data_IF_959447132811
#
_entry.id   IF_959447132811
#
_cell.length_a   1.000
_cell.length_b   1.000
_cell.length_c   1.000
_cell.angle_alpha   90.00
_cell.angle_beta   90.00
_cell.angle_gamma   90.00
#
_symmetry.space_group_name_H-M   'P 1'
#
loop_
_entity.id
_entity.type
_entity.pdbx_description
1 polymer ?
#
# COMPACT_ATOMS: atom_id res chain seq x y z
N UNK A 1 -10.83 9.40 -2.41
CA UNK A 1 -11.45 10.81 -2.30
C UNK A 1 -12.73 10.64 -1.72
N UNK A 2 -13.27 11.73 -1.15
CA UNK A 2 -14.49 11.53 -0.71
C UNK A 2 -15.22 13.06 -0.98
N UNK A 3 -16.19 13.03 -1.25
CA UNK A 3 -16.85 14.64 -1.13
C UNK A 3 -16.61 14.84 0.45
N UNK A 4 -16.31 16.37 0.06
CA UNK A 4 -16.39 16.96 1.40
C UNK A 4 -17.84 17.97 1.68
N UNK A 5 -18.06 18.77 2.74
CA UNK A 5 -19.20 19.38 3.04
C UNK A 5 -19.23 20.36 1.83
N UNK A 6 -18.06 20.70 1.45
CA UNK A 6 -17.43 21.58 0.33
C UNK A 6 -18.45 21.30 -0.89
N UNK A 7 -18.57 20.39 -1.31
CA UNK A 7 -18.77 19.11 -2.50
C UNK A 7 -17.82 18.79 -3.61
N UNK A 8 -16.68 19.19 -2.99
CA UNK A 8 -15.05 19.29 -3.56
C UNK A 8 -14.55 17.37 -3.31
N UNK A 9 -14.01 17.35 -3.84
CA UNK A 9 -13.19 15.69 -3.69
C UNK A 9 -11.73 16.28 -2.46
N UNK A 10 -11.86 15.47 -1.88
CA UNK A 10 -10.84 15.81 -0.58
C UNK A 10 -10.20 14.37 -0.09
N UNK A 11 -9.02 14.31 -0.10
CA UNK A 11 -8.16 13.14 0.58
C UNK A 11 -8.63 12.66 2.08
N UNK A 12 -8.82 11.65 2.12
CA UNK A 12 -9.01 11.22 3.94
C UNK A 12 -7.84 10.14 4.04
N UNK A 13 -7.26 10.42 4.64
CA UNK A 13 -5.68 9.47 5.38
C UNK A 13 -6.39 7.64 6.04
N UNK A 14 -5.64 7.16 4.94
CA UNK A 14 -5.44 5.50 5.27
C UNK A 14 -6.94 5.38 4.50
N UNK A 15 -7.60 5.87 3.70
CA UNK A 15 -9.04 5.69 2.93
C UNK A 15 -8.40 4.61 2.00
N UNK A 16 -7.60 4.26 1.54
CA UNK A 16 -6.75 3.39 0.30
C UNK A 16 -6.76 2.05 1.18
N UNK A 17 -5.92 1.87 2.07
CA UNK A 17 -5.92 0.66 2.75
C UNK A 17 -6.43 -0.24 3.21
N UNK A 18 -7.76 1.03 4.40
CA UNK A 18 -9.15 -0.18 4.60
C UNK A 18 -9.50 -0.12 3.86
N UNK A 19 -10.11 0.28 2.25
CA UNK A 19 -10.68 -0.13 1.19
C UNK A 19 -10.36 -1.07 1.12
N UNK A 20 -9.04 -1.51 0.64
CA UNK A 20 -8.34 -2.72 0.35
C UNK A 20 -8.58 -3.72 0.76
N UNK A 21 -8.39 -3.51 2.41
CA UNK A 21 -8.74 -4.77 3.29
C UNK A 21 -9.63 -5.55 3.40
N UNK A 22 -10.20 -4.88 2.82
CA UNK A 22 -12.19 -5.47 2.41
C UNK A 22 -12.28 -5.90 1.06
N UNK A 23 -12.05 -6.22 0.06
CA UNK A 23 -11.85 -6.39 -1.04
C UNK A 23 -11.17 -7.62 -1.19
N UNK A 24 -11.64 -8.70 -1.18
CA UNK A 24 -11.29 -10.11 -1.73
C UNK A 24 -10.12 -10.37 -2.82
N UNK A 25 -10.39 -9.45 -3.76
CA UNK A 25 -9.49 -9.84 -5.00
C UNK A 25 -8.29 -8.85 -4.88
N UNK A 26 -7.77 -8.11 -3.75
CA UNK A 26 -6.73 -7.81 -4.05
C UNK A 26 -6.88 -8.04 -2.53
N UNK A 27 -6.62 -8.75 -1.46
CA UNK A 27 -6.71 -8.73 -0.26
C UNK A 27 -6.89 -10.55 0.33
N UNK A 28 -6.37 -11.26 0.50
CA UNK A 28 -6.82 -12.64 0.85
C UNK A 28 -6.41 -12.63 2.47
N UNK A 29 -7.59 -11.95 2.98
CA UNK A 29 -7.68 -12.05 4.75
C UNK A 29 -7.45 -13.32 5.49
N UNK A 30 -7.60 -14.28 5.02
CA UNK A 30 -7.60 -15.77 5.82
C UNK A 30 -6.41 -16.37 5.82
N UNK A 31 -5.48 -15.79 4.45
CA UNK A 31 -3.92 -16.09 4.57
C UNK A 31 -2.86 -15.21 5.38
N UNK A 32 -3.31 -13.73 4.94
CA UNK A 32 -2.81 -13.04 6.01
C UNK A 32 -2.89 -13.14 7.71
N UNK A 33 -3.94 -13.82 8.09
CA UNK A 33 -4.49 -14.34 9.60
C UNK A 33 -3.32 -15.63 9.82
N UNK A 34 -3.36 -16.41 9.17
CA UNK A 34 -2.62 -17.35 9.16
C UNK A 34 -1.23 -17.12 9.16
N UNK A 35 -1.03 -16.30 8.71
CA UNK A 35 0.78 -16.22 8.33
C UNK A 35 1.28 -15.06 9.03
N UNK A 36 0.27 -14.28 9.80
CA UNK A 36 0.52 -12.79 10.42
C UNK A 36 -0.40 -13.05 12.22
N UNK A 37 -1.18 -13.46 12.09
CA UNK A 37 -1.79 -14.24 13.32
C UNK A 37 -2.58 -12.81 13.87
N UNK A 38 -2.47 -12.69 14.64
CA UNK A 38 -2.85 -10.98 15.50
C UNK A 38 -2.50 -10.28 14.99
N UNK A 39 -1.41 -9.97 14.34
CA UNK A 39 -0.32 -8.89 13.99
C UNK A 39 -1.51 -8.99 12.36
N UNK A 40 -2.34 -8.75 11.79
CA UNK A 40 -2.23 -8.99 10.42
C UNK A 40 -3.50 -7.81 10.01
N UNK A 41 -4.09 -7.10 10.58
CA UNK A 41 -4.19 -6.15 10.79
C UNK A 41 -3.93 -4.88 10.36
N UNK A 42 -2.17 -4.86 10.93
CA UNK A 42 -0.79 -4.04 10.50
C UNK A 42 0.01 -5.02 9.85
N UNK A 43 -0.14 -6.14 9.45
CA UNK A 43 0.23 -6.81 8.54
C UNK A 43 0.54 -6.37 6.84
N UNK A 44 1.51 -6.22 5.87
CA UNK A 44 1.16 -6.30 4.76
C UNK A 44 0.35 -6.82 3.76
N UNK A 45 -0.40 -6.15 3.39
CA UNK A 45 -1.96 -7.22 2.41
C UNK A 45 -1.21 -8.11 1.48
N UNK A 46 -1.80 -8.94 1.33
CA UNK A 46 -1.86 -10.62 0.84
C UNK A 46 -2.48 -10.37 -0.90
N UNK A 47 -1.89 -10.35 -1.79
CA UNK A 47 -3.03 -10.80 -3.25
C UNK A 47 -3.20 -12.18 -3.09
N UNK A 48 -4.66 -12.58 -3.62
CA UNK A 48 -5.10 -13.96 -3.98
C UNK A 48 -3.94 -14.66 -4.99
N UNK A 49 -4.07 -16.16 -4.50
CA UNK A 49 -3.30 -16.81 -5.76
C UNK A 49 -3.98 -16.68 -7.09
N UNK A 50 -2.46 -16.17 -8.21
CA UNK A 50 -2.71 -16.32 -9.22
C UNK A 50 -2.52 -17.70 -10.41
N UNK A 51 -3.66 -18.25 -11.25
CA UNK A 51 -3.31 -19.16 -11.42
C UNK A 51 -2.05 -19.07 -12.32
N UNK A 52 -1.26 -20.23 -12.26
CA UNK A 52 0.18 -20.28 -13.16
C UNK A 52 1.59 -19.35 -12.33
N UNK A 53 0.99 -18.97 -11.27
CA UNK A 53 2.37 -18.31 -10.12
C UNK A 53 2.37 -19.12 -9.10
N UNK A 54 2.94 -19.56 -8.88
CA UNK A 54 3.38 -20.61 -7.18
C UNK A 54 4.06 -19.57 -6.71
N UNK A 55 4.19 -18.36 -6.78
CA UNK A 55 4.85 -17.19 -5.82
C UNK A 55 3.48 -16.50 -5.01
N UNK A 56 3.39 -15.88 -3.93
CA UNK A 56 2.36 -15.05 -3.11
C UNK A 56 2.89 -14.08 -3.33
N UNK A 57 1.72 -12.89 -3.68
CA UNK A 57 2.68 -11.52 -3.70
C UNK A 57 2.37 -10.82 -2.25
N UNK A 58 3.01 -10.40 -1.91
CA UNK A 58 2.68 -9.33 -0.29
C UNK A 58 3.10 -8.22 -0.67
N UNK A 59 2.37 -7.16 -0.60
CA UNK A 59 2.57 -5.60 -0.39
C UNK A 59 2.64 -4.89 0.54
N UNK A 60 3.03 -3.64 0.66
CA UNK A 60 2.54 -2.37 1.38
C UNK A 60 2.26 -1.25 0.57
N UNK A 61 1.39 -0.77 1.56
CA UNK A 61 0.69 1.03 1.42
C UNK A 61 1.42 1.88 1.74
N UNK A 62 2.51 2.26 1.34
CA UNK A 62 3.24 3.67 1.65
C UNK A 62 2.04 5.08 1.61
N UNK A 63 1.33 5.47 1.97
CA UNK A 63 0.81 6.58 1.96
C UNK A 63 1.53 8.02 2.11
N UNK A 64 1.73 8.56 1.55
CA UNK A 64 2.51 10.11 1.10
C UNK A 64 1.27 10.64 2.02
N UNK A 65 2.11 12.03 2.93
CA UNK A 65 1.39 12.96 3.72
C UNK A 65 2.02 14.34 3.24
N UNK A 66 1.60 15.26 2.56
CA UNK A 66 0.12 15.31 2.20
C UNK A 66 -0.32 14.52 1.12
N UNK A 67 -1.47 14.01 0.90
CA UNK A 67 -1.75 13.21 -0.53
C UNK A 67 -2.04 14.85 -1.40
N UNK A 68 -1.33 14.49 -2.94
CA UNK A 68 -1.37 15.36 -3.50
C UNK A 68 -2.27 15.27 -4.84
N UNK A 69 -2.39 16.09 -5.43
CA UNK A 69 -3.20 16.21 -6.86
C UNK A 69 -2.12 15.89 -7.96
N UNK A 70 -1.92 15.27 -8.82
CA UNK A 70 -1.03 15.30 -9.86
C UNK A 70 -0.97 16.35 -10.37
N UNK A 71 -2.15 17.42 -10.48
CA UNK A 71 -1.81 18.45 -10.93
C UNK A 71 -0.56 19.72 -10.89
N UNK A 72 -0.94 19.07 -9.54
CA UNK A 72 0.14 20.05 -8.27
C UNK A 72 1.55 19.41 -7.56
N UNK A 73 1.96 18.52 -8.51
CA UNK A 73 3.02 17.67 -8.43
C UNK A 73 4.52 18.67 -9.01
N UNK A 74 5.21 18.30 -8.52
CA UNK A 74 6.46 18.96 -8.59
C UNK A 74 8.03 18.22 -9.02
N UNK A 75 8.99 18.54 -9.72
CA UNK A 75 10.11 17.66 -9.60
C UNK A 75 10.68 17.34 -8.15
N UNK A 76 10.66 18.08 -7.27
CA UNK A 76 10.77 17.60 -6.11
C UNK A 76 10.17 16.32 -5.62
N UNK A 77 8.37 16.05 -5.64
CA UNK A 77 7.94 15.24 -5.52
C UNK A 77 8.17 13.70 -6.27
N UNK A 78 8.83 14.30 -7.35
CA UNK A 78 9.02 12.91 -8.32
C UNK A 78 10.73 12.53 -8.12
N UNK A 79 11.41 13.40 -7.28
CA UNK A 79 12.67 12.94 -6.87
C UNK A 79 12.54 12.39 -5.35
N UNK A 80 11.34 12.96 -4.74
CA UNK A 80 11.35 12.21 -3.45
C UNK A 80 10.83 11.14 -3.42
N UNK A 81 9.92 10.66 -4.83
CA UNK A 81 9.37 9.00 -5.11
C UNK A 81 10.32 8.33 -5.53
N UNK A 82 11.20 9.09 -5.99
CA UNK A 82 12.82 7.89 -6.85
C UNK A 82 13.42 7.42 -5.69
N UNK A 83 13.58 8.58 -4.77
CA UNK A 83 14.70 8.57 -3.16
C UNK A 83 13.90 7.19 -2.36
N UNK A 84 12.70 7.45 -2.04
CA UNK A 84 11.86 6.72 -1.28
C UNK A 84 12.15 5.22 -2.05
N UNK A 85 11.40 4.93 -3.41
CA UNK A 85 11.87 3.08 -4.02
C UNK A 85 13.49 2.94 -4.10
N UNK A 86 14.66 3.68 -3.56
CA UNK A 86 15.42 3.40 -3.53
C UNK A 86 15.75 2.81 -2.12
N UNK A 87 15.31 3.56 -1.36
CA UNK A 87 15.52 2.64 0.55
C UNK A 87 14.64 1.99 0.64
N UNK A 88 13.37 2.12 0.09
CA UNK A 88 12.64 1.02 0.45
C UNK A 88 13.12 -0.34 -0.39
N UNK A 89 13.91 -0.23 -1.34
CA UNK A 89 14.17 -1.30 -2.22
C UNK A 89 15.36 -2.13 -1.94
N UNK A 90 16.08 -1.06 -0.51
CA UNK A 90 17.62 -1.41 -0.22
C UNK A 90 17.12 -2.26 1.44
N UNK A 91 16.09 -1.43 2.05
CA UNK A 91 15.28 -2.21 3.21
C UNK A 91 15.08 -3.63 2.99
N UNK A 92 14.08 -3.60 1.57
CA UNK A 92 13.59 -5.63 1.55
C UNK A 92 14.75 -6.44 1.17
N UNK A 93 16.14 -5.89 0.27
CA UNK A 93 17.27 -6.53 0.53
C UNK A 93 17.69 -6.75 1.79
N UNK A 94 17.81 -6.07 2.09
CA UNK A 94 18.94 -6.14 3.65
C UNK A 94 18.20 -7.57 5.09
N UNK A 95 16.68 -7.02 4.80
CA UNK A 95 15.58 -8.07 5.55
C UNK A 95 15.85 -9.82 4.99
N UNK A 96 15.76 -9.59 3.70
CA UNK A 96 15.64 -10.76 3.20
C UNK A 96 17.28 -11.82 2.74
N UNK A 97 18.14 -11.19 2.90
CA UNK A 97 19.83 -11.16 2.93
C UNK A 97 20.52 -12.11 4.29
N UNK A 98 19.48 -11.83 5.26
CA UNK A 98 20.33 -11.89 6.77
C UNK A 98 19.23 -13.76 7.02
#
# INVERSE_FOLDING_TARGET
>A
MVRNERNVLAPIPNALVRSIRKYPNIHDEEYALRRFGASASMAPLVLPIVQGVDRRVIYQIAEYTPLLDSSNMTMNDWARIASDIQVHAYIHICICGG
#
